data_IF_034127121831
#
_entry.id   IF_034127121831
#
_cell.length_a   1.000
_cell.length_b   1.000
_cell.length_c   1.000
_cell.angle_alpha   90.00
_cell.angle_beta   90.00
_cell.angle_gamma   90.00
#
_symmetry.space_group_name_H-M   'P 1'
#
loop_
_entity.id
_entity.type
_entity.pdbx_description
1 polymer ?
#
# COMPACT_ATOMS: atom_id res chain seq x y z
N UNK A 1 4.84 -9.06 -8.55
CA UNK A 1 4.07 -8.32 -8.96
C UNK A 1 4.21 -7.77 -10.38
N UNK A 2 3.70 -7.17 -11.40
CA UNK A 2 4.50 -6.17 -12.75
C UNK A 2 4.20 -4.79 -12.69
N UNK A 3 4.89 -3.77 -12.36
CA UNK A 3 4.64 -2.84 -11.83
C UNK A 3 5.69 -1.51 -12.76
N UNK A 4 5.33 -0.89 -12.52
CA UNK A 4 6.09 0.54 -13.68
C UNK A 4 4.69 2.00 -13.87
N UNK A 5 5.00 2.40 -15.03
CA UNK A 5 4.32 3.36 -15.82
C UNK A 5 3.70 2.89 -16.58
N UNK A 6 3.81 2.09 -17.54
CA UNK A 6 3.28 1.29 -18.26
C UNK A 6 3.14 -0.23 -18.05
N UNK A 7 1.90 -1.29 -18.51
CA UNK A 7 2.46 -2.47 -17.74
C UNK A 7 1.68 -3.17 -19.56
N UNK A 8 2.31 -4.46 -19.77
CA UNK A 8 1.60 -5.15 -20.96
C UNK A 8 1.01 -6.28 -19.98
N UNK A 9 -0.21 -6.30 -20.16
CA UNK A 9 -0.84 -7.95 -20.05
C UNK A 9 -0.72 -8.85 -20.95
N UNK A 10 -0.80 -10.42 -20.13
CA UNK A 10 -0.66 -11.31 -20.77
C UNK A 10 -1.45 -11.83 -22.31
N UNK A 11 -2.14 -10.74 -22.09
CA UNK A 11 -3.57 -10.90 -23.91
C UNK A 11 -2.50 -9.98 -24.72
N UNK A 12 -1.78 -9.14 -24.43
CA UNK A 12 -1.22 -8.13 -25.39
C UNK A 12 -1.71 -6.63 -24.75
N UNK A 13 -2.73 -6.82 -24.36
CA UNK A 13 -3.43 -5.27 -24.02
C UNK A 13 -2.35 -4.74 -23.11
N UNK A 14 -2.45 -3.38 -23.52
CA UNK A 14 -1.32 -2.25 -22.53
C UNK A 14 -2.02 -1.32 -22.00
N UNK A 15 -1.78 -1.20 -20.72
CA UNK A 15 -1.86 0.17 -19.52
C UNK A 15 -1.09 0.86 -19.30
N UNK A 16 -1.30 2.49 -19.75
CA UNK A 16 -0.03 3.37 -19.86
C UNK A 16 -0.88 4.37 -18.58
N UNK A 17 -0.12 4.97 -17.75
CA UNK A 17 -0.54 6.26 -17.03
C UNK A 17 0.47 7.40 -17.76
N UNK A 18 -0.74 8.30 -17.78
CA UNK A 18 0.16 9.57 -18.42
C UNK A 18 -0.56 10.79 -17.13
N UNK A 19 0.59 11.69 -16.78
CA UNK A 19 0.28 12.55 -15.31
C UNK A 19 1.26 13.82 -15.43
N UNK A 20 1.33 14.19 -16.93
CA UNK A 20 1.88 15.58 -16.92
C UNK A 20 1.10 16.83 -16.66
N UNK A 21 -0.12 17.01 -17.27
CA UNK A 21 -1.05 17.43 -17.92
C UNK A 21 -2.19 17.31 -16.96
N UNK A 22 -2.65 15.98 -17.07
CA UNK A 22 -4.09 15.57 -16.11
C UNK A 22 -3.41 14.00 -16.09
N UNK A 23 -3.87 13.62 -14.86
CA UNK A 23 -3.44 12.25 -14.89
C UNK A 23 -4.64 11.16 -14.95
N UNK A 24 -4.16 9.97 -16.04
CA UNK A 24 -4.94 9.68 -17.14
C UNK A 24 -4.35 7.83 -16.86
N UNK A 25 -5.44 7.19 -16.90
CA UNK A 25 -5.22 5.62 -17.33
C UNK A 25 -5.53 5.32 -18.89
N UNK A 26 -4.96 5.10 -19.62
CA UNK A 26 -5.07 4.44 -20.66
C UNK A 26 -4.91 2.93 -20.84
N UNK A 27 -6.32 2.24 -21.22
CA UNK A 27 -6.15 0.85 -21.73
C UNK A 27 -6.13 0.83 -22.88
N UNK A 28 -5.16 0.18 -23.92
CA UNK A 28 -4.96 -0.02 -25.41
C UNK A 28 -5.35 -1.58 -24.81
N UNK A 29 -6.25 -2.00 -26.31
CA UNK A 29 -6.36 -3.31 -26.82
C UNK A 29 -5.68 -2.78 -28.15
N UNK A 30 -5.57 -4.05 -28.76
CA UNK A 30 -4.76 -3.78 -30.49
C UNK A 30 -5.39 -4.00 -31.16
N UNK A 31 -7.10 -3.81 -31.44
CA UNK A 31 -8.00 -3.34 -32.03
C UNK A 31 -8.50 -2.01 -31.68
N UNK A 32 -8.87 -1.15 -30.75
CA UNK A 32 -9.33 -0.19 -30.75
C UNK A 32 -8.65 0.62 -30.30
N UNK A 33 -9.09 2.33 -30.32
CA UNK A 33 -8.41 3.27 -29.74
C UNK A 33 -8.89 3.31 -28.33
N UNK A 34 -7.81 3.60 -27.26
CA UNK A 34 -7.41 3.18 -26.05
C UNK A 34 -8.36 3.85 -25.11
N UNK A 35 -8.97 3.19 -23.99
CA UNK A 35 -9.77 3.72 -23.62
C UNK A 35 -9.21 4.19 -22.18
N UNK A 36 -9.87 5.20 -22.06
CA UNK A 36 -8.85 5.99 -20.46
C UNK A 36 -10.22 6.78 -19.72
N UNK A 37 -9.46 6.20 -18.34
CA UNK A 37 -10.08 6.94 -17.08
C UNK A 37 -9.00 7.73 -16.98
N UNK A 38 -10.04 8.89 -16.70
CA UNK A 38 -9.02 10.43 -15.47
C UNK A 38 -9.70 10.45 -14.65
N UNK A 39 -8.32 10.36 -14.09
CA UNK A 39 -8.33 10.38 -12.69
C UNK A 39 -8.46 12.00 -11.63
N UNK A 40 -9.50 11.91 -11.19
CA UNK A 40 -9.69 13.28 -11.01
C UNK A 40 -8.30 13.93 -9.69
N UNK A 41 -7.78 15.03 -10.08
CA UNK A 41 -6.43 15.97 -9.74
C UNK A 41 -6.92 15.84 -8.07
N UNK A 42 -5.75 15.07 -7.25
CA UNK A 42 -6.17 14.63 -5.50
C UNK A 42 -5.76 16.36 -4.88
N UNK A 43 -6.58 16.30 -3.94
CA UNK A 43 -7.40 17.69 -3.26
C UNK A 43 -5.89 18.16 -2.49
N UNK A 44 -4.93 17.21 -1.83
CA UNK A 44 -3.38 17.23 -1.25
C UNK A 44 -1.94 17.40 -2.39
N UNK A 45 -2.58 17.68 -3.62
CA UNK A 45 -1.62 18.26 -4.98
C UNK A 45 -1.10 16.04 -5.45
N UNK A 46 -0.43 16.22 -6.07
CA UNK A 46 0.00 15.18 -6.73
C UNK A 46 1.80 15.45 -6.97
N UNK A 47 2.37 14.83 -6.32
CA UNK A 47 3.83 14.09 -6.63
C UNK A 47 4.16 13.08 -7.13
N UNK A 48 3.68 12.50 -8.30
CA UNK A 48 4.02 10.78 -8.66
C UNK A 48 3.16 9.67 -8.28
N UNK A 49 3.65 9.06 -9.15
CA UNK A 49 2.57 7.94 -9.21
C UNK A 49 2.90 6.71 -9.81
N UNK A 50 2.62 5.38 -9.84
CA UNK A 50 2.86 3.90 -10.41
C UNK A 50 1.98 3.27 -10.55
N UNK A 51 1.84 2.07 -11.28
CA UNK A 51 0.98 0.82 -11.14
C UNK A 51 1.61 -0.33 -10.78
N UNK A 52 0.69 -0.91 -10.19
CA UNK A 52 0.65 -2.17 -9.61
C UNK A 52 -0.37 -3.38 -10.64
N UNK A 53 0.08 -4.26 -11.32
CA UNK A 53 -0.65 -5.54 -11.62
C UNK A 53 -0.56 -6.82 -10.71
N UNK A 54 -2.30 -6.86 -10.12
CA UNK A 54 -2.10 -8.61 -9.49
C UNK A 54 -1.83 -9.93 -10.97
N UNK A 55 -1.62 -10.63 -9.64
CA UNK A 55 -0.66 -12.17 -10.28
C UNK A 55 -2.12 -12.31 -11.85
N UNK A 56 -3.39 -12.13 -11.23
CA UNK A 56 -4.10 -12.43 -12.28
C UNK A 56 -4.73 -11.86 -13.31
N UNK A 57 -3.73 -10.81 -13.04
CA UNK A 57 -4.11 -9.24 -14.42
C UNK A 57 -5.42 -9.19 -14.43
N UNK A 58 -6.50 -9.14 -13.23
CA UNK A 58 -8.15 -8.50 -13.44
C UNK A 58 -7.88 -7.03 -12.36
N UNK A 59 -6.85 -6.77 -11.40
CA UNK A 59 -7.01 -5.75 -11.18
C UNK A 59 -5.76 -5.30 -11.24
N UNK A 60 -5.75 -4.30 -11.48
CA UNK A 60 -4.61 -2.59 -11.91
C UNK A 60 -4.93 -1.71 -10.37
N UNK A 61 -3.86 -1.48 -9.91
CA UNK A 61 -3.46 -0.63 -8.74
C UNK A 61 -2.72 0.77 -9.33
N UNK A 62 -2.98 1.75 -8.75
CA UNK A 62 -2.82 3.15 -9.22
C UNK A 62 -2.69 3.89 -7.60
N UNK A 63 -1.12 3.71 -7.20
CA UNK A 63 -0.46 4.22 -6.10
C UNK A 63 -0.05 5.65 -6.39
N UNK A 64 -0.14 6.49 -5.78
CA UNK A 64 0.15 7.84 -5.83
C UNK A 64 0.61 8.43 -3.93
N UNK A 65 1.21 9.55 -4.26
CA UNK A 65 1.56 10.43 -3.50
C UNK A 65 1.58 11.70 -3.50
N UNK A 66 1.27 12.59 -2.46
CA UNK A 66 1.34 14.21 -2.34
C UNK A 66 2.64 15.11 -2.52
N UNK A 67 3.44 14.48 -2.14
CA UNK A 67 4.52 15.16 -2.28
C UNK A 67 4.93 15.49 -0.82
N UNK A 68 4.37 15.33 0.52
CA UNK A 68 4.05 15.92 1.87
C UNK A 68 4.01 15.04 2.58
N UNK A 69 4.71 13.83 2.46
CA UNK A 69 4.24 12.56 3.48
C UNK A 69 3.01 11.64 3.09
N UNK A 70 2.32 11.92 2.37
CA UNK A 70 0.80 11.06 1.97
C UNK A 70 0.80 10.32 0.78
N UNK A 71 0.29 9.32 0.75
CA UNK A 71 0.11 8.42 0.05
C UNK A 71 -1.55 7.38 0.40
N UNK A 72 -1.67 7.43 -1.46
CA UNK A 72 -3.24 7.05 -2.12
C UNK A 72 -3.14 6.16 -2.90
N UNK A 73 -4.26 5.69 -2.65
CA UNK A 73 -4.04 4.48 -4.29
C UNK A 73 -5.90 4.35 -4.47
N UNK A 74 -5.95 4.16 -5.87
CA UNK A 74 -7.04 3.86 -6.48
C UNK A 74 -7.30 2.13 -6.95
N UNK A 75 -7.83 1.12 -6.66
CA UNK A 75 -8.17 0.13 -7.50
C UNK A 75 -9.01 0.04 -8.42
N UNK A 76 -8.73 -1.12 -10.02
CA UNK A 76 -9.71 -0.73 -10.62
C UNK A 76 -10.00 -2.08 -10.99
N UNK A 77 -10.99 -2.60 -11.37
CA UNK A 77 -10.94 -3.91 -12.41
C UNK A 77 -10.90 -3.80 -13.79
N UNK A 78 -9.95 -4.76 -14.59
CA UNK A 78 -9.86 -4.63 -15.76
C UNK A 78 -11.33 -5.17 -16.39
N UNK A 79 -11.88 -4.61 -17.45
CA UNK A 79 -12.58 -5.52 -17.92
C UNK A 79 -12.44 -5.34 -19.72
N UNK A 80 -13.23 -5.38 -20.45
CA UNK A 80 -12.78 -5.52 -22.09
C UNK A 80 -13.20 -4.53 -22.46
N UNK A 81 -14.39 -3.67 -22.15
CA UNK A 81 -14.96 -1.92 -21.98
C UNK A 81 -14.11 -1.14 -21.37
N UNK A 82 -13.27 -1.59 -20.43
CA UNK A 82 -12.41 -0.64 -19.71
C UNK A 82 -11.73 -0.68 -18.34
N UNK A 83 -11.23 0.04 -18.07
CA UNK A 83 -10.85 0.73 -16.37
C UNK A 83 -12.04 0.84 -15.29
N UNK A 84 -13.08 0.14 -14.73
CA UNK A 84 -13.78 0.37 -13.83
C UNK A 84 -13.00 0.33 -11.96
N UNK A 85 -13.51 1.68 -11.58
CA UNK A 85 -12.87 1.43 -10.29
C UNK A 85 -13.79 1.14 -9.38
N UNK A 86 -12.84 0.75 -8.45
CA UNK A 86 -13.39 -0.53 -7.66
C UNK A 86 -13.41 0.17 -5.99
N UNK A 87 -11.96 0.99 -5.89
CA UNK A 87 -11.67 1.63 -4.69
C UNK A 87 -11.02 2.60 -4.97
N UNK A 88 -11.21 3.90 -3.89
CA UNK A 88 -9.97 4.74 -3.73
C UNK A 88 -9.89 4.92 -2.24
N UNK A 89 -8.98 5.22 -1.56
CA UNK A 89 -8.15 5.14 -0.42
C UNK A 89 -8.38 6.41 0.16
N UNK A 90 -8.43 7.37 -0.81
CA UNK A 90 -8.06 8.73 -0.29
C UNK A 90 -6.43 8.63 0.47
N UNK A 91 -6.13 10.14 0.24
CA UNK A 91 -4.73 10.35 1.12
C UNK A 91 -4.81 10.06 2.58
N UNK A 92 -3.25 9.94 2.79
CA UNK A 92 -2.92 8.89 4.46
C UNK A 92 -1.54 9.55 4.70
N UNK A 93 -1.21 9.97 6.08
CA UNK A 93 0.09 10.52 6.72
C UNK A 93 0.87 9.12 6.19
N UNK A 94 2.08 9.19 5.33
CA UNK A 94 3.07 7.68 5.23
C UNK A 94 3.76 7.86 4.08
N UNK A 95 5.18 7.26 4.26
CA UNK A 95 5.81 6.79 3.70
C UNK A 95 6.62 5.57 2.74
N UNK A 96 6.64 5.46 1.68
CA UNK A 96 7.30 3.90 1.23
C UNK A 96 6.36 3.41 1.01
N UNK A 97 4.47 3.18 0.49
CA UNK A 97 3.68 2.20 1.12
C UNK A 97 4.13 0.96 0.12
N UNK A 98 3.54 0.01 0.23
CA UNK A 98 3.36 -1.55 0.15
C UNK A 98 2.15 -2.23 -0.08
N UNK A 99 2.26 -2.80 -1.02
CA UNK A 99 0.98 -3.39 -1.67
C UNK A 99 1.46 -5.45 -1.89
N UNK A 100 0.18 -6.15 -1.68
CA UNK A 100 0.42 -7.27 -1.99
C UNK A 100 -0.99 -7.54 -1.81
N UNK A 101 -1.51 -8.36 -2.84
CA UNK A 101 -2.63 -9.10 -3.75
C UNK A 101 -2.55 -10.10 -2.43
N UNK A 102 -3.65 -10.95 -1.88
CA UNK A 102 -3.59 -12.31 -1.95
C UNK A 102 -3.68 -13.04 -2.53
N UNK A 103 -2.73 -14.43 -2.32
CA UNK A 103 -3.29 -15.44 -3.20
C UNK A 103 -4.31 -16.03 -4.43
N UNK A 104 -6.11 -15.54 -3.85
CA UNK A 104 -6.99 -15.53 -4.14
C UNK A 104 -7.76 -14.19 -4.53
N UNK A 105 -6.89 -13.48 -4.10
CA UNK A 105 -7.21 -11.70 -4.62
C UNK A 105 -8.85 -11.30 -3.84
N UNK A 106 -8.71 -12.11 -2.81
CA UNK A 106 -10.11 -11.69 -1.83
C UNK A 106 -9.95 -10.25 -1.00
N UNK A 107 -8.37 -10.15 -1.24
CA UNK A 107 -8.04 -8.77 -0.23
C UNK A 107 -6.81 -8.27 -0.91
N UNK A 108 -6.39 -6.69 -1.00
CA UNK A 108 -5.73 -6.02 -1.20
C UNK A 108 -5.17 -5.78 0.40
N UNK A 109 -3.53 -6.23 0.62
CA UNK A 109 -2.76 -5.70 1.89
C UNK A 109 -2.06 -4.04 1.23
N UNK A 110 -2.22 -3.40 2.25
CA UNK A 110 -1.22 -1.93 2.08
C UNK A 110 -0.49 -2.09 2.97
N UNK A 111 0.47 -2.00 3.29
CA UNK A 111 1.83 -1.41 4.36
C UNK A 111 2.18 -0.43 4.03
N UNK A 112 1.71 0.80 5.47
CA UNK A 112 1.51 2.11 5.31
C UNK A 112 2.78 2.56 6.27
N UNK A 113 4.10 2.61 6.03
CA UNK A 113 5.18 2.96 6.79
C UNK A 113 4.81 4.58 7.35
N UNK A 114 5.02 4.57 8.94
CA UNK A 114 4.92 6.09 9.40
C UNK A 114 6.78 6.89 8.78
N UNK A 115 6.83 7.95 8.87
CA UNK A 115 8.25 8.91 8.97
C UNK A 115 8.68 8.49 10.57
N UNK A 116 9.21 7.70 10.98
CA UNK A 116 10.22 7.35 12.31
C UNK A 116 11.46 7.87 12.23
N UNK A 117 11.40 9.20 12.74
CA UNK A 117 12.62 9.85 12.65
C UNK A 117 13.75 9.73 14.00
N UNK A 118 14.77 10.21 14.21
CA UNK A 118 15.46 9.70 15.13
C UNK A 118 15.22 10.30 16.89
N UNK A 119 13.63 11.18 16.86
CA UNK A 119 12.94 11.91 17.90
C UNK A 119 11.73 10.47 18.21
N UNK A 120 12.34 9.44 17.96
CA UNK A 120 11.28 8.35 18.71
C UNK A 120 11.11 8.23 19.73
N UNK A 121 11.53 8.29 20.77
CA UNK A 121 11.86 7.98 21.74
C UNK A 121 11.49 9.22 22.51
N UNK A 122 11.32 10.00 22.06
CA UNK A 122 10.80 11.79 22.37
C UNK A 122 9.01 11.81 22.53
N UNK A 123 8.69 11.03 20.58
CA UNK A 123 7.29 10.46 20.72
C UNK A 123 6.71 10.18 20.95
N UNK A 124 7.56 8.74 21.48
CA UNK A 124 7.12 7.77 22.22
C UNK A 124 5.66 7.59 23.11
N UNK A 125 4.75 7.13 23.15
CA UNK A 125 3.46 6.64 23.93
C UNK A 125 3.94 5.89 25.37
N UNK A 126 3.24 6.34 26.20
CA UNK A 126 3.47 5.05 27.56
C UNK A 126 2.59 4.41 27.44
N UNK A 127 2.30 2.93 27.69
CA UNK A 127 1.36 1.74 28.12
C UNK A 127 1.03 2.19 29.16
N UNK A 128 0.05 1.33 29.48
CA UNK A 128 -0.52 0.95 31.29
C UNK A 128 0.22 0.45 32.15
N UNK A 129 1.54 -0.32 31.60
CA UNK A 129 2.36 -0.86 32.09
C UNK A 129 3.63 -0.11 32.47
N UNK A 130 3.48 0.81 31.82
CA UNK A 130 4.67 1.85 31.73
C UNK A 130 5.68 1.93 30.68
N UNK A 131 5.51 0.90 29.19
CA UNK A 131 6.64 0.74 28.80
C UNK A 131 6.37 1.55 27.24
N UNK A 132 7.41 2.33 27.14
CA UNK A 132 7.87 2.98 25.74
C UNK A 132 7.32 2.26 24.30
N UNK A 133 6.43 2.65 23.66
CA UNK A 133 6.24 2.62 22.35
C UNK A 133 5.69 3.73 21.51
N UNK A 134 6.23 3.48 19.98
CA UNK A 134 5.93 4.37 19.40
C UNK A 134 4.85 3.79 17.93
N UNK A 135 4.40 4.93 16.91
CA UNK A 135 3.18 4.13 16.01
C UNK A 135 4.41 3.94 15.23
N UNK A 136 4.69 2.62 14.46
CA UNK A 136 5.39 2.04 13.41
C UNK A 136 4.69 2.36 11.83
N UNK A 137 3.60 2.62 12.21
CA UNK A 137 2.61 2.37 10.71
C UNK A 137 1.53 2.16 10.71
N UNK A 138 0.43 1.92 9.39
CA UNK A 138 -0.59 1.19 9.26
C UNK A 138 -0.18 0.10 8.64
N UNK A 139 -1.17 -1.03 8.88
CA UNK A 139 -1.60 -2.30 7.74
C UNK A 139 -2.71 -2.20 7.58
N UNK A 140 -3.23 -1.41 6.32
CA UNK A 140 -4.73 -1.37 5.51
C UNK A 140 -5.27 -2.75 4.78
N UNK A 141 -6.27 -3.24 5.15
CA UNK A 141 -6.83 -4.67 4.78
C UNK A 141 -8.07 -4.17 3.81
N UNK A 142 -7.63 -4.05 2.69
CA UNK A 142 -9.06 -4.21 1.84
C UNK A 142 -9.99 -5.31 1.08
N UNK A 143 -11.21 -5.48 1.76
CA UNK A 143 -11.79 -6.21 1.26
C UNK A 143 -12.44 -5.93 -0.23
N UNK A 144 -11.54 -6.82 -1.53
CA UNK A 144 -12.31 -6.55 -3.01
C UNK A 144 -13.93 -6.43 -3.25
N UNK A 145 -14.74 -7.42 -2.48
CA UNK A 145 -15.95 -7.76 -2.95
C UNK A 145 -16.83 -6.61 -2.17
N UNK A 146 -16.44 -6.63 -0.83
CA UNK A 146 -17.23 -5.53 0.18
C UNK A 146 -17.09 -3.76 -0.20
N UNK A 147 -15.66 -3.62 -1.17
CA UNK A 147 -15.09 -2.43 -1.05
C UNK A 147 -14.96 -1.87 0.51
N UNK A 148 -14.88 -2.62 1.76
CA UNK A 148 -14.40 -2.04 3.00
C UNK A 148 -13.14 -1.86 3.06
N UNK A 149 -12.24 -1.09 4.00
CA UNK A 149 -11.13 -1.23 4.34
C UNK A 149 -10.84 -1.25 5.82
N UNK A 150 -10.43 -2.49 6.23
CA UNK A 150 -9.73 -2.20 7.44
C UNK A 150 -8.33 -1.84 7.94
N UNK A 151 -8.55 -1.24 9.35
CA UNK A 151 -6.99 -0.40 9.62
C UNK A 151 -6.12 -1.09 10.87
N UNK A 152 -5.40 -1.47 10.03
CA UNK A 152 -4.42 -2.20 11.87
C UNK A 152 -3.13 -1.27 12.14
N UNK A 153 -3.17 -0.75 13.25
CA UNK A 153 -2.02 0.55 14.03
C UNK A 153 -0.92 -0.82 14.12
N UNK A 154 0.18 -0.61 13.34
CA UNK A 154 1.73 -0.98 13.73
C UNK A 154 2.35 -0.15 15.17
N UNK A 155 2.42 -0.84 16.26
CA UNK A 155 3.05 -0.05 17.52
C UNK A 155 4.72 -0.87 17.24
N UNK A 156 5.57 -0.35 17.70
CA UNK A 156 6.96 -0.92 18.21
C UNK A 156 7.36 -0.44 20.02
N UNK A 157 7.65 -1.79 20.31
CA UNK A 157 7.38 -1.42 22.05
C UNK A 157 9.27 -2.08 21.40
N UNK A 158 10.66 -0.57 21.79
CA UNK A 158 12.15 -0.85 21.84
C UNK A 158 12.30 -1.45 22.94
N UNK A 159 13.62 -2.82 22.79
CA UNK A 159 14.26 -3.10 23.74
C UNK A 159 15.12 -2.02 24.15
N UNK A 160 15.97 -2.10 25.10
CA UNK A 160 17.46 -1.73 25.59
C UNK A 160 18.61 -1.61 24.65
N UNK A 161 18.57 -3.08 23.87
CA UNK A 161 19.38 -2.61 22.64
C UNK A 161 18.85 -2.72 21.19
N UNK A 162 17.50 -1.52 21.35
CA UNK A 162 17.15 -0.82 19.78
C UNK A 162 18.33 0.12 19.80
N UNK A 163 18.66 0.07 18.48
CA UNK A 163 20.00 0.81 18.01
C UNK A 163 19.11 1.91 17.10
N UNK A 164 19.24 3.59 17.18
CA UNK A 164 18.67 4.48 16.84
C UNK A 164 18.33 4.25 14.85
N UNK A 165 19.49 3.59 14.87
CA UNK A 165 19.71 3.66 13.44
C UNK A 165 18.41 2.48 12.77
N UNK A 166 18.30 1.58 13.48
CA UNK A 166 17.12 0.81 13.18
C UNK A 166 15.65 1.65 13.00
N UNK A 167 15.76 2.79 13.78
CA UNK A 167 14.11 3.74 13.90
C UNK A 167 14.88 4.03 11.90
N UNK A 168 15.54 4.86 11.66
CA UNK A 168 15.42 5.36 10.52
C UNK A 168 16.09 4.07 9.39
N UNK A 169 16.49 3.17 9.50
CA UNK A 169 16.73 2.25 8.58
C UNK A 169 16.35 2.06 7.48
N UNK A 170 15.24 1.40 7.78
CA UNK A 170 14.03 1.17 6.43
C UNK A 170 12.86 0.79 6.56
N UNK A 171 11.77 1.23 5.77
CA UNK A 171 10.68 1.40 5.93
C UNK A 171 10.42 -0.26 6.06
N UNK A 172 9.27 -0.59 6.63
CA UNK A 172 8.36 -2.18 6.44
C UNK A 172 7.87 -2.25 5.37
N UNK A 173 7.71 -3.41 4.45
CA UNK A 173 6.94 -3.60 3.47
C UNK A 173 6.13 -4.77 3.59
N UNK A 174 5.34 -4.95 2.73
CA UNK A 174 4.12 -6.40 2.58
C UNK A 174 4.64 -7.16 1.68
N UNK A 175 4.72 -8.36 2.17
CA UNK A 175 5.78 -9.48 1.03
C UNK A 175 4.16 -9.69 0.18
N UNK A 176 4.91 -10.27 -1.31
CA UNK A 176 4.19 -11.12 -2.26
C UNK A 176 3.42 -11.95 -1.83
N UNK A 177 4.20 -12.98 -1.12
CA UNK A 177 3.48 -14.07 -0.21
C UNK A 177 2.46 -13.94 0.78
N UNK A 178 1.71 -12.84 0.91
CA UNK A 178 0.55 -12.73 1.31
C UNK A 178 -0.53 -13.56 0.64
N UNK A 179 -1.69 -14.35 1.69
CA UNK A 179 -2.57 -15.08 1.38
C UNK A 179 -3.95 -14.51 1.93
N UNK A 180 -5.07 -15.06 1.83
CA UNK A 180 -6.35 -15.14 2.71
C UNK A 180 -5.92 -15.67 3.76
N UNK A 181 -5.32 -15.95 4.46
CA UNK A 181 -5.08 -16.43 6.08
C UNK A 181 -3.53 -15.75 6.62
N UNK A 182 -3.02 -15.52 5.91
CA UNK A 182 -1.60 -14.57 6.27
C UNK A 182 -1.63 -13.56 5.88
N UNK A 183 -1.33 -12.56 6.25
CA UNK A 183 -0.24 -11.09 5.97
C UNK A 183 1.30 -11.59 6.55
N UNK A 184 2.29 -11.35 5.33
CA UNK A 184 3.67 -11.47 5.78
C UNK A 184 4.45 -9.92 5.62
N UNK A 185 5.13 -10.02 6.66
CA UNK A 185 6.20 -8.17 6.31
C UNK A 185 7.42 -8.77 6.90
N UNK A 186 8.14 -7.75 6.04
CA UNK A 186 9.92 -7.53 5.87
C UNK A 186 9.61 -6.49 6.75
N UNK A 187 10.04 -7.01 8.07
CA UNK A 187 10.91 -5.18 8.73
C UNK A 187 12.35 -5.46 8.89
N UNK A 188 12.70 -4.09 9.55
CA UNK A 188 14.26 -4.29 9.65
C UNK A 188 14.66 -5.45 10.54
N UNK A 189 14.14 -5.83 11.27
CA UNK A 189 14.62 -6.90 12.36
C UNK A 189 14.47 -8.60 12.01
N UNK A 190 13.59 -8.51 10.56
CA UNK A 190 13.56 -9.89 9.65
C UNK A 190 11.99 -9.93 9.60
N UNK A 191 10.84 -11.51 9.73
CA UNK A 191 9.91 -11.39 9.20
C UNK A 191 9.08 -11.88 9.68
N UNK A 192 8.16 -10.96 9.96
CA UNK A 192 6.36 -10.78 10.67
C UNK A 192 5.68 -11.48 10.36
N UNK A 193 4.82 -12.56 10.69
CA UNK A 193 3.58 -13.53 10.26
C UNK A 193 2.50 -12.95 10.90
N UNK A 194 1.55 -12.82 10.13
CA UNK A 194 0.33 -11.61 11.13
C UNK A 194 -0.48 -13.04 10.65
N UNK A 195 -1.66 -13.54 11.31
CA UNK A 195 -3.08 -14.68 11.32
C UNK A 195 -4.02 -13.55 11.13
N UNK A 196 -4.98 -13.76 10.38
CA UNK A 196 -6.59 -13.17 10.09
C UNK A 196 -7.15 -13.67 11.65
N UNK A 197 -8.28 -12.96 11.94
CA UNK A 197 -8.61 -11.82 12.00
C UNK A 197 -7.16 -10.69 12.42
N UNK A 198 -6.78 -9.84 12.29
CA UNK A 198 -5.99 -8.67 12.65
C UNK A 198 -6.50 -8.00 13.74
N UNK A 199 -5.70 -7.84 15.06
CA UNK A 199 -6.42 -6.69 16.12
C UNK A 199 -6.22 -5.65 15.60
N UNK A 200 -6.89 -4.54 15.75
CA UNK A 200 -6.69 -3.08 15.86
C UNK A 200 -5.51 -2.27 15.77
N UNK A 201 -4.50 -3.31 17.00
CA UNK A 201 -3.06 -2.69 16.64
C UNK A 201 -2.23 -3.65 17.49
N UNK A 202 -1.73 -3.99 16.07
CA UNK A 202 -0.54 -5.72 16.66
C UNK A 202 0.92 -4.49 16.97
N UNK A 203 1.42 -5.47 18.16
CA UNK A 203 2.54 -4.78 18.92
C UNK A 203 3.43 -5.67 18.34
N UNK A 204 4.68 -5.14 18.11
CA UNK A 204 6.21 -5.61 18.03
C UNK A 204 6.53 -5.41 19.24
N UNK A 205 7.61 -6.10 20.10
CA UNK A 205 8.73 -6.08 21.13
C UNK A 205 9.66 -6.56 20.42
N UNK A 206 11.05 -5.50 20.11
CA UNK A 206 11.65 -5.09 19.79
C UNK A 206 12.81 -4.93 20.98
#
# INVERSE_FOLDING_TARGET
MKSGQWIILNDGRRIVLEDKEEICLTLYSCADAGQTFLVPYPSAGYGGGSLWMSLSEKYLLFAYYSGESEEAYCLFRIEDGGLKLVYESGYRCGEGASYAFADNETFLVQALPASVGPWYLEEACTDADGRRYFAYGELNILDIQKGTMERHLLRVVPSADWDEQFAEAEAFFVDEKTSKDMVYLAMPWGEEALSFPLKETVIFSQ
#
